data_IF_560347089158
#
_entry.id   IF_560347089158
#
_cell.length_a   1.000
_cell.length_b   1.000
_cell.length_c   1.000
_cell.angle_alpha   90.00
_cell.angle_beta   90.00
_cell.angle_gamma   90.00
#
_symmetry.space_group_name_H-M   'P 1'
#
loop_
_entity.id
_entity.type
_entity.pdbx_description
1 polymer ?
#
# COMPACT_ATOMS: atom_id res chain seq x y z
N UNK A 1 6.55 -34.55 -32.44
CA UNK A 1 7.00 -33.15 -32.35
C UNK A 1 5.62 -33.06 -30.89
N UNK A 2 5.71 -32.90 -29.72
CA UNK A 2 5.08 -32.64 -28.54
C UNK A 2 5.14 -31.00 -28.86
N UNK A 3 3.58 -30.47 -29.05
CA UNK A 3 2.43 -29.22 -29.03
C UNK A 3 3.62 -28.54 -27.73
N UNK A 4 4.21 -27.08 -28.03
CA UNK A 4 4.55 -26.31 -26.69
C UNK A 4 3.38 -25.95 -26.41
N UNK A 5 2.39 -26.67 -24.96
CA UNK A 5 1.77 -26.04 -24.42
C UNK A 5 2.00 -24.61 -23.91
N UNK A 6 1.66 -23.45 -24.19
CA UNK A 6 2.24 -22.25 -23.26
C UNK A 6 0.80 -22.22 -21.91
N UNK A 7 2.12 -22.65 -20.73
CA UNK A 7 1.32 -22.80 -19.22
C UNK A 7 0.47 -21.41 -19.38
N UNK A 8 -0.55 -21.35 -18.87
CA UNK A 8 -1.12 -20.24 -18.41
C UNK A 8 -0.77 -19.52 -17.32
N UNK A 9 -1.03 -18.00 -17.18
CA UNK A 9 -0.13 -17.63 -16.18
C UNK A 9 -1.13 -18.00 -14.41
N UNK A 10 -0.22 -18.55 -13.41
CA UNK A 10 -1.15 -19.36 -12.72
C UNK A 10 -0.74 -18.04 -11.41
N UNK A 11 0.24 -17.33 -11.37
CA UNK A 11 0.22 -16.43 -10.40
C UNK A 11 -0.94 -15.97 -9.48
N UNK A 12 -1.97 -15.52 -10.49
CA UNK A 12 -3.27 -14.91 -10.09
C UNK A 12 -4.29 -15.95 -9.38
N UNK A 13 -4.21 -17.26 -9.91
CA UNK A 13 -4.48 -18.54 -9.33
C UNK A 13 -4.12 -18.80 -7.60
N UNK A 14 -2.88 -19.06 -8.18
CA UNK A 14 -1.87 -19.00 -6.54
C UNK A 14 -2.21 -18.09 -5.18
N UNK A 15 -1.95 -16.31 -5.98
CA UNK A 15 -2.62 -15.83 -5.07
C UNK A 15 -3.76 -15.13 -4.63
N UNK A 16 -4.43 -15.79 -5.73
CA UNK A 16 -6.19 -15.60 -4.70
C UNK A 16 -6.49 -17.08 -4.41
N UNK A 17 -6.28 -17.56 -4.62
CA UNK A 17 -6.27 -19.65 -3.46
C UNK A 17 -5.53 -19.15 -1.87
N UNK A 18 -4.88 -18.40 -1.91
CA UNK A 18 -3.89 -17.93 -0.84
C UNK A 18 -4.86 -17.45 0.25
N UNK A 19 -5.26 -15.76 -0.86
CA UNK A 19 -6.10 -14.85 -0.51
C UNK A 19 -7.56 -15.67 0.10
N UNK A 20 -7.92 -16.73 -0.60
CA UNK A 20 -9.63 -17.16 0.06
C UNK A 20 -8.99 -18.02 1.47
N UNK A 21 -7.83 -18.91 1.06
CA UNK A 21 -7.67 -19.72 2.20
C UNK A 21 -7.71 -19.27 3.46
N UNK A 22 -6.89 -18.22 3.23
CA UNK A 22 -6.74 -17.02 4.54
C UNK A 22 -8.03 -16.55 5.32
N UNK A 23 -8.49 -16.19 4.48
CA UNK A 23 -9.99 -15.08 5.05
C UNK A 23 -11.24 -16.71 5.53
N UNK A 24 -11.19 -17.53 4.90
CA UNK A 24 -11.79 -18.53 5.13
C UNK A 24 -11.51 -19.31 6.68
N UNK A 25 -9.90 -19.46 6.85
CA UNK A 25 -9.32 -19.50 8.09
C UNK A 25 -9.99 -18.74 9.20
N UNK A 26 -9.67 -17.61 8.98
CA UNK A 26 -10.14 -16.41 9.24
C UNK A 26 -11.61 -16.40 10.00
N UNK A 27 -12.80 -16.50 8.89
CA UNK A 27 -13.81 -16.69 9.45
C UNK A 27 -14.19 -17.75 10.47
N UNK A 28 -13.64 -18.86 10.06
CA UNK A 28 -13.67 -20.21 11.68
C UNK A 28 -13.36 -19.73 12.30
N UNK A 29 -11.79 -19.52 12.47
CA UNK A 29 -11.50 -18.73 13.80
C UNK A 29 -12.19 -17.62 14.54
N UNK A 30 -13.27 -17.30 13.69
CA UNK A 30 -14.15 -16.44 14.39
C UNK A 30 -14.99 -16.85 15.27
N UNK A 31 -15.75 -17.85 13.87
CA UNK A 31 -17.04 -18.87 14.68
C UNK A 31 -16.51 -19.66 16.02
N UNK A 32 -15.54 -20.32 15.64
CA UNK A 32 -14.94 -21.06 16.95
C UNK A 32 -14.76 -19.99 18.52
N UNK A 33 -14.20 -19.18 18.45
CA UNK A 33 -13.90 -18.20 19.24
C UNK A 33 -15.95 -17.50 19.67
N UNK A 34 -16.70 -17.52 18.87
CA UNK A 34 -18.26 -17.40 19.02
C UNK A 34 -18.74 -18.31 19.89
N UNK A 35 -18.61 -19.80 19.28
CA UNK A 35 -18.60 -21.24 20.24
C UNK A 35 -17.70 -21.07 21.31
N UNK A 36 -16.74 -20.40 22.12
CA UNK A 36 -16.49 -20.59 23.21
C UNK A 36 -15.32 -21.64 22.93
N UNK A 37 -14.71 -22.02 22.04
CA UNK A 37 -13.46 -22.94 21.84
C UNK A 37 -12.49 -22.02 21.79
N UNK A 38 -11.54 -22.15 22.58
CA UNK A 38 -10.48 -20.94 22.90
C UNK A 38 -9.16 -22.62 22.82
N UNK A 39 -9.29 -23.60 23.51
CA UNK A 39 -8.33 -24.03 23.43
C UNK A 39 -7.15 -24.63 21.75
N UNK A 40 -5.76 -24.68 21.72
CA UNK A 40 -5.37 -24.42 21.07
C UNK A 40 -4.68 -25.69 20.35
N UNK A 41 -5.26 -27.07 21.22
CA UNK A 41 -5.23 -27.98 20.75
C UNK A 41 -6.72 -29.07 19.89
N UNK A 42 -7.35 -28.14 20.49
CA UNK A 42 -9.15 -28.53 19.87
C UNK A 42 -9.21 -27.90 18.52
N UNK A 43 -8.56 -26.85 18.39
CA UNK A 43 -8.35 -25.83 17.18
C UNK A 43 -7.65 -26.43 16.10
N UNK A 44 -6.83 -27.43 16.30
CA UNK A 44 -6.08 -27.84 15.52
C UNK A 44 -6.39 -29.45 15.06
N UNK A 45 -7.07 -30.17 15.77
CA UNK A 45 -7.69 -31.22 15.68
C UNK A 45 -8.94 -31.04 14.57
N UNK A 46 -9.97 -29.69 14.84
CA UNK A 46 -10.94 -29.56 14.06
C UNK A 46 -10.13 -29.09 12.60
N UNK A 47 -9.25 -28.27 12.55
CA UNK A 47 -8.47 -27.87 11.44
C UNK A 47 -8.28 -29.18 10.59
N UNK A 48 -8.25 -30.13 11.10
CA UNK A 48 -7.36 -31.25 10.52
C UNK A 48 -8.88 -32.43 9.84
N UNK A 49 -9.89 -31.89 10.58
CA UNK A 49 -11.31 -32.81 10.22
C UNK A 49 -12.21 -32.24 9.34
N UNK A 50 -12.61 -31.27 9.32
CA UNK A 50 -13.10 -30.37 8.32
C UNK A 50 -11.93 -29.13 7.06
N UNK A 51 -12.51 -29.83 6.05
CA UNK A 51 -11.99 -29.10 4.91
C UNK A 51 -12.67 -28.10 4.82
N UNK A 52 -11.41 -27.28 4.28
CA UNK A 52 -11.90 -25.38 4.01
C UNK A 52 -13.29 -25.58 2.86
N UNK A 53 -14.68 -25.72 3.32
CA UNK A 53 -15.61 -25.18 2.66
C UNK A 53 -15.17 -23.82 1.97
N UNK A 54 -14.79 -23.49 1.06
CA UNK A 54 -15.07 -22.06 0.69
C UNK A 54 -16.04 -21.74 -0.39
N UNK A 55 -16.80 -20.83 0.83
CA UNK A 55 -18.33 -20.41 0.94
C UNK A 55 -18.41 -19.11 -0.39
N UNK A 56 -19.17 -19.14 -1.25
CA UNK A 56 -19.70 -18.12 -2.51
C UNK A 56 -19.39 -17.06 -1.66
N UNK A 57 -19.75 -16.71 -0.56
CA UNK A 57 -19.87 -14.92 0.11
C UNK A 57 -18.31 -14.54 0.90
N UNK A 58 -17.40 -15.81 0.88
CA UNK A 58 -15.89 -15.67 1.21
C UNK A 58 -15.30 -14.99 -0.29
N UNK A 59 -15.60 -16.17 -1.37
CA UNK A 59 -15.23 -15.37 -2.63
C UNK A 59 -15.65 -14.41 -2.97
N UNK A 60 -16.55 -13.83 -2.89
CA UNK A 60 -17.39 -12.19 -2.98
C UNK A 60 -16.44 -11.30 -2.40
N UNK A 61 -16.41 -11.72 -0.75
CA UNK A 61 -15.80 -10.69 -0.08
C UNK A 61 -14.39 -10.47 -0.46
N UNK A 62 -13.36 -11.37 -0.85
CA UNK A 62 -12.27 -11.31 -1.16
C UNK A 62 -12.20 -11.32 -2.49
N UNK A 63 -13.02 -11.11 -3.30
CA UNK A 63 -12.98 -10.20 -5.00
C UNK A 63 -13.21 -8.79 -4.63
N UNK A 64 -14.02 -8.68 -3.44
CA UNK A 64 -14.19 -6.68 -3.78
C UNK A 64 -13.21 -6.72 -3.08
N UNK A 65 -12.30 -7.08 -1.84
CA UNK A 65 -11.31 -6.17 -1.52
C UNK A 65 -10.28 -5.96 -2.58
N UNK A 66 -9.92 -7.28 -2.84
CA UNK A 66 -7.91 -7.24 -3.03
C UNK A 66 -8.29 -6.91 -4.39
N UNK A 67 -9.43 -7.25 -5.83
CA UNK A 67 -9.42 -6.87 -6.70
C UNK A 67 -9.97 -5.40 -7.42
N UNK A 68 -10.98 -4.89 -6.00
CA UNK A 68 -11.74 -3.95 -6.36
C UNK A 68 -11.00 -2.67 -5.22
N UNK A 69 -11.55 -3.52 -4.34
CA UNK A 69 -11.04 -2.28 -3.05
C UNK A 69 -9.12 -1.44 -3.18
N UNK A 70 -8.54 -2.57 -2.79
CA UNK A 70 -7.25 -2.30 -3.15
C UNK A 70 -6.20 -1.86 -4.24
N UNK A 71 -6.51 -1.75 -5.45
CA UNK A 71 -6.02 -1.17 -6.30
C UNK A 71 -7.24 0.36 -6.82
N UNK A 72 -8.12 0.51 -5.96
CA UNK A 72 -8.58 1.76 -5.91
C UNK A 72 -8.40 2.46 -4.90
N UNK A 73 -7.35 2.04 -3.87
CA UNK A 73 -6.98 2.79 -2.40
C UNK A 73 -5.43 3.16 -3.20
N UNK A 74 -5.15 2.42 -3.48
CA UNK A 74 -3.93 2.47 -3.94
C UNK A 74 -3.68 4.03 -5.44
N UNK A 75 -4.57 3.53 -6.05
CA UNK A 75 -4.68 4.84 -6.55
C UNK A 75 -5.40 6.15 -6.77
N UNK A 76 -6.24 5.72 -5.32
CA UNK A 76 -6.55 7.33 -4.61
C UNK A 76 -5.48 8.11 -3.61
N UNK A 77 -4.93 6.86 -2.52
CA UNK A 77 -3.50 7.26 -2.25
C UNK A 77 -2.43 7.94 -2.78
N UNK A 78 -2.04 7.58 -4.14
CA UNK A 78 -0.96 8.02 -5.26
C UNK A 78 -1.52 9.40 -5.45
N UNK A 79 -2.44 9.60 -5.69
CA UNK A 79 -2.83 10.63 -6.40
C UNK A 79 -3.10 11.72 -4.98
N UNK A 80 -3.78 11.77 -3.90
CA UNK A 80 -3.88 12.37 -2.85
C UNK A 80 -2.13 12.37 -2.72
N UNK A 81 -1.33 11.76 -2.59
CA UNK A 81 0.37 12.31 -2.03
C UNK A 81 0.84 13.56 -3.51
N UNK A 82 0.42 12.94 -4.91
CA UNK A 82 0.73 13.74 -5.58
C UNK A 82 0.65 15.32 -5.65
N UNK A 83 -1.33 15.58 -4.95
CA UNK A 83 -1.67 16.65 -4.65
C UNK A 83 -1.03 17.34 -3.64
N UNK A 84 -0.98 16.66 -2.92
CA UNK A 84 0.15 17.44 -1.71
C UNK A 84 1.44 17.67 -1.87
N UNK A 85 2.05 16.79 -2.57
CA UNK A 85 3.72 17.38 -3.02
C UNK A 85 3.60 18.68 -3.59
N UNK A 86 2.36 18.64 -4.49
CA UNK A 86 2.81 20.23 -5.74
C UNK A 86 3.01 21.57 -4.58
N UNK A 87 2.56 21.93 -3.54
CA UNK A 87 2.41 23.09 -2.77
C UNK A 87 4.11 22.77 -2.32
N UNK A 88 4.33 21.80 -1.41
CA UNK A 88 5.19 21.34 -1.16
C UNK A 88 6.70 21.65 -2.11
N UNK A 89 6.61 21.21 -3.06
CA UNK A 89 7.37 22.11 -4.14
C UNK A 89 7.64 23.27 -4.25
N UNK A 90 6.66 23.55 -4.54
CA UNK A 90 6.84 24.74 -4.69
C UNK A 90 6.77 26.27 -3.42
N UNK A 91 7.17 25.12 -2.06
CA UNK A 91 8.07 26.29 -1.43
C UNK A 91 9.39 25.86 -1.07
N UNK A 92 10.06 24.76 -1.41
CA UNK A 92 11.35 23.85 -1.89
C UNK A 92 11.57 25.16 -2.61
N UNK A 93 11.46 24.69 -3.89
CA UNK A 93 12.03 26.12 -4.82
C UNK A 93 12.12 27.82 -4.22
N UNK A 94 10.99 27.87 -3.31
CA UNK A 94 11.31 29.60 -3.29
C UNK A 94 12.02 29.37 -2.22
N UNK A 95 12.53 28.33 -1.18
CA UNK A 95 13.46 28.68 -0.12
C UNK A 95 14.55 28.19 -0.88
N UNK A 96 14.40 27.35 -1.64
CA UNK A 96 15.90 27.29 -2.73
C UNK A 96 16.75 28.35 -3.48
N UNK A 97 15.71 29.35 -4.10
CA UNK A 97 16.21 30.40 -4.33
C UNK A 97 16.31 31.44 -3.55
N UNK A 98 15.63 31.36 -2.26
CA UNK A 98 16.29 32.35 -0.89
C UNK A 98 17.61 32.10 -0.80
N UNK A 99 17.70 31.02 -0.66
CA UNK A 99 19.35 30.63 -0.60
C UNK A 99 20.53 30.58 -1.55
N UNK A 100 20.32 30.89 -2.39
CA UNK A 100 21.08 30.94 -3.39
C UNK A 100 21.18 31.78 -3.98
N UNK A 101 20.23 33.17 -3.72
CA UNK A 101 20.71 34.47 -3.81
C UNK A 101 21.00 34.83 -2.67
N UNK A 102 21.19 34.57 -1.19
CA UNK A 102 21.92 34.66 0.22
C UNK A 102 23.38 34.35 0.12
N UNK A 103 23.74 32.96 -0.79
CA UNK A 103 24.90 32.42 -1.00
C UNK A 103 25.56 33.19 -2.23
N UNK A 104 24.43 33.96 -3.24
CA UNK A 104 25.53 34.66 -4.34
C UNK A 104 25.87 36.05 -4.50
N UNK A 105 25.06 36.49 -2.79
CA UNK A 105 25.36 37.35 -2.43
C UNK A 105 26.68 37.84 -1.22
N UNK A 106 26.78 36.57 -0.34
CA UNK A 106 27.82 36.41 -0.14
C UNK A 106 29.39 36.03 -0.53
N UNK A 107 28.47 35.12 -1.44
CA UNK A 107 30.37 35.22 -2.84
C UNK A 107 30.56 36.66 -3.38
N UNK A 108 29.75 37.11 -3.43
CA UNK A 108 30.43 38.40 -4.20
C UNK A 108 30.42 39.45 -3.83
N UNK A 109 30.63 39.30 -1.97
CA UNK A 109 30.72 40.49 -1.17
C UNK A 109 29.98 41.46 -1.23
N UNK A 110 28.37 41.46 -1.80
CA UNK A 110 27.61 42.73 -2.14
C UNK A 110 26.96 43.22 -0.76
N UNK A 111 26.89 42.21 0.19
CA UNK A 111 26.30 42.61 1.74
C UNK A 111 27.77 43.07 2.41
N UNK A 112 28.55 43.31 1.79
CA UNK A 112 30.02 44.36 2.51
C UNK A 112 30.48 45.46 1.96
N UNK A 113 29.82 45.27 0.98
CA UNK A 113 29.90 47.22 -0.03
C UNK A 113 28.72 47.67 0.54
N UNK A 114 28.95 48.04 2.52
CA UNK A 114 27.96 49.25 2.44
C UNK A 114 27.48 50.37 0.92
N UNK A 115 26.74 50.40 0.86
CA UNK A 115 25.92 51.89 -0.33
C UNK A 115 26.11 53.30 0.27
N UNK A 116 27.44 53.69 -0.05
CA UNK A 116 27.71 55.21 0.59
C UNK A 116 26.43 56.00 0.09
N UNK A 117 25.71 56.39 1.70
CA UNK A 117 24.98 57.31 1.72
C UNK A 117 25.26 58.65 1.13
N UNK A 118 25.19 58.69 -0.52
CA UNK A 118 25.09 59.92 -0.99
C UNK A 118 24.03 61.18 -0.09
N UNK A 119 24.39 62.01 0.65
CA UNK A 119 24.37 63.10 1.29
C UNK A 119 24.68 64.48 0.08
#
# INVERSE_FOLDING_TARGET
>A
MNPSYSVPDTRFEQTFRKALVREAERERASQWRKMGIVDPVVISQLQKVQPVEISKVVVCKVVIRDVIVMPLVQGLLWTSILIFMRPWLRQMVYQGRKLGSSIYKLVLGIDLVKAKKRM
#
